data_IF_383364193947
#
_entry.id   IF_383364193947
#
_cell.length_a   1.000
_cell.length_b   1.000
_cell.length_c   1.000
_cell.angle_alpha   90.00
_cell.angle_beta   90.00
_cell.angle_gamma   90.00
#
_symmetry.space_group_name_H-M   'P 1'
#
loop_
_entity.id
_entity.type
_entity.pdbx_description
1 polymer ?
#
# COMPACT_ATOMS: atom_id res chain seq x y z
N UNK A 1 27.61 -12.45 3.02
CA UNK A 1 26.56 -13.21 3.73
C UNK A 1 26.47 -11.54 4.47
N UNK A 2 25.82 -10.64 4.29
CA UNK A 2 25.38 -9.05 5.06
C UNK A 2 24.61 -9.60 6.58
N UNK A 3 25.53 -8.88 7.17
CA UNK A 3 25.30 -8.59 9.12
C UNK A 3 23.49 -8.50 9.10
N UNK A 4 22.78 -9.59 9.76
CA UNK A 4 21.88 -9.31 10.17
C UNK A 4 21.44 -8.06 10.79
N UNK A 5 20.37 -7.11 10.12
CA UNK A 5 20.24 -5.57 11.25
C UNK A 5 19.56 -5.90 12.24
N UNK A 6 19.41 -4.80 13.24
CA UNK A 6 18.56 -5.22 14.35
C UNK A 6 17.71 -4.50 14.65
N UNK A 7 16.21 -5.28 14.65
CA UNK A 7 15.07 -5.13 14.36
C UNK A 7 14.53 -3.35 15.65
N UNK A 8 13.71 -2.51 15.39
CA UNK A 8 13.92 -1.14 15.92
C UNK A 8 12.26 -1.49 17.20
N UNK A 9 11.07 -2.24 16.56
CA UNK A 9 9.89 -2.40 17.47
C UNK A 9 9.79 -4.27 17.86
N UNK A 10 10.59 -4.60 18.97
CA UNK A 10 9.92 -5.45 19.57
C UNK A 10 10.31 -5.64 21.39
N UNK A 11 9.86 -6.31 22.44
CA UNK A 11 10.27 -6.23 23.20
C UNK A 11 10.51 -7.56 23.63
N UNK A 12 11.44 -7.56 25.10
CA UNK A 12 11.80 -8.95 25.65
C UNK A 12 10.65 -9.86 26.36
N UNK A 13 10.50 -10.69 26.02
CA UNK A 13 9.83 -11.52 27.29
C UNK A 13 10.22 -12.54 28.18
N UNK A 14 10.81 -12.86 29.22
CA UNK A 14 11.30 -14.08 29.40
C UNK A 14 12.59 -14.88 28.20
N UNK A 15 12.07 -16.60 28.00
CA UNK A 15 13.15 -16.62 26.99
C UNK A 15 12.26 -16.40 25.47
N UNK A 16 12.23 -15.58 25.22
CA UNK A 16 11.82 -14.53 23.78
C UNK A 16 11.94 -13.34 23.34
N UNK A 17 11.56 -12.98 22.46
CA UNK A 17 11.11 -11.97 21.74
C UNK A 17 9.86 -11.61 21.04
N UNK A 18 9.36 -10.54 21.50
CA UNK A 18 7.77 -10.41 21.06
C UNK A 18 8.16 -9.42 19.97
N UNK A 19 7.99 -9.83 18.53
CA UNK A 19 7.92 -8.52 17.64
C UNK A 19 6.47 -7.93 17.82
N UNK A 20 6.76 -6.17 17.99
CA UNK A 20 5.62 -5.55 17.59
C UNK A 20 5.18 -4.58 16.29
N UNK A 21 5.59 -5.22 15.51
CA UNK A 21 5.88 -4.29 14.21
C UNK A 21 4.50 -4.29 13.60
N UNK A 22 3.83 -5.68 13.59
CA UNK A 22 2.60 -5.79 12.79
C UNK A 22 1.41 -6.84 13.89
N UNK A 23 0.38 -6.71 13.31
CA UNK A 23 -1.03 -7.24 14.23
C UNK A 23 -0.76 -8.47 14.72
N UNK A 24 0.05 -9.56 14.20
CA UNK A 24 0.66 -10.77 14.38
C UNK A 24 1.31 -11.12 15.77
N UNK A 25 2.28 -9.91 16.56
CA UNK A 25 2.40 -9.98 17.41
C UNK A 25 3.48 -11.51 17.94
N UNK A 26 3.93 -11.65 16.68
CA UNK A 26 4.83 -12.84 17.58
C UNK A 26 5.58 -12.64 18.48
N UNK A 27 5.37 -14.27 19.16
CA UNK A 27 6.52 -14.57 19.84
C UNK A 27 7.66 -15.19 19.66
N UNK A 28 8.84 -15.39 19.79
CA UNK A 28 9.52 -15.84 19.25
C UNK A 28 10.94 -16.43 20.00
N UNK A 29 10.78 -17.74 20.10
CA UNK A 29 11.96 -17.82 20.91
C UNK A 29 13.30 -18.16 19.78
N UNK A 30 14.25 -18.70 20.67
CA UNK A 30 15.69 -18.34 20.06
C UNK A 30 15.50 -19.10 18.48
N UNK A 31 16.32 -18.57 17.29
CA UNK A 31 16.32 -19.11 16.22
C UNK A 31 15.12 -19.41 15.76
N UNK A 32 14.06 -18.40 16.17
CA UNK A 32 12.77 -18.72 15.10
C UNK A 32 12.53 -17.61 14.78
N UNK A 33 11.79 -17.98 13.05
CA UNK A 33 11.29 -16.57 12.59
C UNK A 33 9.65 -16.39 12.63
N UNK A 34 9.30 -14.84 12.75
CA UNK A 34 8.18 -14.10 12.89
C UNK A 34 7.48 -14.80 11.47
N UNK A 35 6.25 -14.23 11.30
CA UNK A 35 4.86 -15.16 10.55
C UNK A 35 5.31 -14.15 8.86
N UNK A 36 6.13 -13.52 8.76
CA UNK A 36 6.85 -12.69 7.63
C UNK A 36 7.74 -13.43 7.15
N UNK A 37 8.60 -14.19 7.61
CA UNK A 37 9.64 -15.15 6.99
C UNK A 37 11.07 -13.94 7.17
N UNK A 38 11.32 -13.05 7.84
CA UNK A 38 12.21 -11.84 7.29
C UNK A 38 12.78 -11.41 8.28
N UNK A 39 12.15 -11.96 9.53
CA UNK A 39 12.72 -11.58 11.43
C UNK A 39 13.03 -12.71 12.00
N UNK A 40 13.84 -12.35 13.00
CA UNK A 40 14.56 -13.82 13.39
C UNK A 40 14.93 -13.01 14.86
N UNK A 41 14.54 -13.94 15.60
CA UNK A 41 15.11 -14.07 17.36
C UNK A 41 16.46 -14.87 16.75
N UNK A 42 17.72 -13.87 17.21
CA UNK A 42 19.42 -14.45 17.64
C UNK A 42 19.96 -14.00 18.62
N UNK A 43 19.96 -14.77 19.84
CA UNK A 43 20.70 -14.71 21.08
C UNK A 43 19.55 -13.43 22.01
N UNK A 44 18.37 -13.94 21.66
CA UNK A 44 17.48 -13.31 22.64
C UNK A 44 16.76 -11.59 21.64
N UNK A 45 17.88 -11.15 21.04
CA UNK A 45 17.38 -10.33 19.97
C UNK A 45 16.65 -9.86 18.86
N UNK A 46 16.11 -9.38 18.28
CA UNK A 46 15.25 -9.68 17.09
C UNK A 46 16.12 -8.87 16.20
N UNK A 47 15.94 -9.16 14.54
CA UNK A 47 16.73 -9.09 13.36
C UNK A 47 15.84 -8.56 12.41
N UNK A 48 15.77 -7.88 11.39
CA UNK A 48 15.58 -8.23 9.86
C UNK A 48 16.54 -8.45 9.35
N UNK A 49 16.23 -9.52 8.57
CA UNK A 49 17.12 -10.45 7.69
C UNK A 49 17.63 -9.66 6.05
N UNK A 50 16.77 -8.90 6.15
CA UNK A 50 16.04 -8.03 4.21
C UNK A 50 16.68 -6.73 4.43
N UNK A 51 17.43 -6.31 5.34
CA UNK A 51 17.90 -4.70 5.26
C UNK A 51 19.05 -4.48 4.32
N UNK A 52 18.51 -3.77 3.34
CA UNK A 52 19.13 -3.18 2.11
C UNK A 52 19.21 -4.30 1.03
N UNK A 53 18.95 -5.39 1.64
CA UNK A 53 18.39 -6.54 0.51
C UNK A 53 17.41 -6.76 -0.47
N UNK A 54 17.05 -5.84 -2.08
CA UNK A 54 16.24 -5.67 -2.44
C UNK A 54 16.39 -6.55 -3.45
N UNK A 55 14.66 -6.81 -3.83
CA UNK A 55 14.87 -7.75 -5.05
C UNK A 55 13.67 -7.71 -6.50
N UNK A 56 13.41 -6.11 -5.84
CA UNK A 56 12.93 -5.80 -6.70
C UNK A 56 13.33 -4.20 -6.61
N UNK A 57 13.64 -3.43 -8.36
CA UNK A 57 13.32 -1.62 -8.32
C UNK A 57 13.17 -1.71 -9.27
N UNK A 58 11.77 -0.27 -9.68
CA UNK A 58 11.44 -0.60 -10.73
C UNK A 58 11.13 1.36 -11.01
N UNK A 59 11.10 2.00 -12.20
CA UNK A 59 10.24 3.30 -12.45
C UNK A 59 9.07 3.10 -13.23
N UNK A 60 8.29 3.47 -11.91
CA UNK A 60 6.29 3.43 -12.80
C UNK A 60 5.59 4.58 -12.40
N UNK A 61 5.23 4.45 -13.29
CA UNK A 61 3.88 6.17 -13.12
C UNK A 61 3.07 5.51 -11.26
N UNK A 62 2.74 6.77 -10.79
CA UNK A 62 2.36 6.72 -9.33
C UNK A 62 1.22 6.19 -9.57
N UNK A 63 0.36 6.05 -10.82
CA UNK A 63 -1.04 5.54 -10.79
C UNK A 63 -1.07 4.39 -10.83
N UNK A 64 0.44 3.72 -11.13
CA UNK A 64 0.38 1.94 -10.94
C UNK A 64 0.53 1.53 -9.57
N UNK A 65 0.52 2.55 -8.21
CA UNK A 65 0.37 2.45 -6.71
C UNK A 65 -0.89 2.84 -6.78
N UNK A 66 -2.19 2.74 -7.47
CA UNK A 66 -3.21 3.09 -6.38
C UNK A 66 -3.18 4.27 -6.12
N UNK A 67 -2.47 5.59 -6.49
CA UNK A 67 -2.68 6.92 -5.85
C UNK A 67 -2.74 7.85 -7.06
N UNK A 68 -4.25 7.94 -7.13
CA UNK A 68 -4.84 9.00 -7.95
C UNK A 68 -4.62 10.45 -7.83
N UNK A 69 -4.35 10.68 -7.01
CA UNK A 69 -4.35 11.94 -6.08
C UNK A 69 -3.37 12.45 -5.45
N UNK A 70 -2.21 11.59 -5.51
CA UNK A 70 -0.69 11.60 -5.40
C UNK A 70 0.13 12.30 -6.35
N UNK A 71 0.56 13.49 -6.45
CA UNK A 71 1.40 14.00 -7.63
C UNK A 71 0.83 13.17 -9.18
N UNK A 72 -0.24 13.27 -9.76
CA UNK A 72 -0.90 12.61 -11.04
C UNK A 72 0.33 12.85 -11.71
N UNK A 73 0.43 11.45 -12.76
CA UNK A 73 1.51 11.63 -13.92
C UNK A 73 2.71 11.70 -13.73
N UNK A 74 2.97 11.65 -12.44
CA UNK A 74 4.56 12.00 -11.95
C UNK A 74 4.90 9.76 -11.97
N UNK A 75 6.65 10.19 -11.74
CA UNK A 75 7.37 8.64 -11.66
C UNK A 75 7.62 8.32 -10.40
N UNK A 76 7.48 7.22 -10.05
CA UNK A 76 7.89 6.78 -8.63
C UNK A 76 9.02 5.51 -8.75
N UNK A 77 9.82 5.87 -7.84
CA UNK A 77 10.86 4.67 -7.76
C UNK A 77 10.41 3.46 -6.59
N UNK A 78 10.22 2.21 -7.14
CA UNK A 78 9.48 0.78 -6.36
C UNK A 78 10.66 0.15 -6.08
N UNK A 79 10.66 -0.06 -4.57
CA UNK A 79 11.83 -1.08 -4.30
C UNK A 79 10.77 -2.30 -3.47
N UNK A 80 11.04 -3.16 -3.32
CA UNK A 80 10.62 -4.12 -2.50
C UNK A 80 11.98 -5.31 -2.30
N UNK A 81 11.79 -5.98 -0.98
CA UNK A 81 12.88 -7.03 -0.20
C UNK A 81 11.71 -8.46 -1.13
N UNK A 82 11.87 -9.45 -0.20
CA UNK A 82 11.49 -10.11 0.03
C UNK A 82 10.40 -10.69 1.30
N UNK A 83 9.39 -11.61 1.42
CA UNK A 83 8.91 -11.49 2.60
C UNK A 83 7.61 -11.09 2.26
N UNK A 84 6.20 -11.46 3.56
CA UNK A 84 5.19 -10.93 3.14
C UNK A 84 4.50 -11.53 5.19
N UNK A 85 3.60 -10.58 5.61
CA UNK A 85 3.14 -10.72 7.04
C UNK A 85 1.62 -11.56 6.31
N UNK A 86 1.19 -11.44 5.36
CA UNK A 86 -0.26 -12.48 4.73
C UNK A 86 0.53 -13.39 4.08
N UNK A 87 -0.66 -14.79 3.87
CA UNK A 87 -0.36 -15.56 3.03
C UNK A 87 -1.46 -15.98 1.85
N UNK A 88 -2.00 -14.21 1.38
CA UNK A 88 -3.04 -14.67 0.93
C UNK A 88 -2.97 -15.67 -0.70
N UNK A 89 -3.62 -16.18 -0.86
CA UNK A 89 -4.08 -16.93 -2.07
C UNK A 89 -4.17 -16.67 -3.36
N UNK A 90 -4.46 -15.23 -3.40
CA UNK A 90 -4.53 -14.76 -4.79
C UNK A 90 -3.16 -13.69 -4.99
N UNK A 91 -1.99 -13.84 -4.20
CA UNK A 91 -1.11 -13.23 -4.61
C UNK A 91 -0.50 -12.93 -5.66
N UNK A 92 -0.15 -11.92 -6.35
CA UNK A 92 0.31 -11.81 -7.66
C UNK A 92 1.70 -11.79 -7.60
N UNK A 93 2.40 -11.15 -6.25
CA UNK A 93 3.72 -11.20 -6.04
C UNK A 93 4.26 -12.61 -5.56
N UNK A 94 3.59 -13.48 -5.29
CA UNK A 94 3.69 -14.74 -4.69
C UNK A 94 5.15 -15.16 -4.60
N UNK A 95 6.14 -14.95 -5.60
CA UNK A 95 7.05 -15.42 -5.71
C UNK A 95 8.11 -14.91 -4.76
N UNK A 96 8.12 -13.65 -4.54
CA UNK A 96 9.09 -12.97 -3.65
C UNK A 96 8.26 -13.03 -2.22
N UNK A 97 7.17 -12.51 -1.82
CA UNK A 97 6.08 -12.30 -1.20
C UNK A 97 6.38 -13.57 0.21
N UNK A 98 5.81 -14.92 -0.37
CA UNK A 98 5.79 -16.73 -0.21
C UNK A 98 7.29 -17.14 0.20
N UNK A 99 8.26 -16.53 -0.52
CA UNK A 99 9.98 -16.95 0.26
C UNK A 99 9.69 -17.39 1.22
N UNK A 100 9.38 -18.64 2.03
CA UNK A 100 9.78 -19.14 3.12
C UNK A 100 11.11 -18.91 4.09
N UNK A 101 11.40 -19.81 4.84
CA UNK A 101 13.07 -19.70 5.20
C UNK A 101 14.40 -19.89 4.35
N UNK A 102 13.54 -20.25 3.28
CA UNK A 102 14.82 -20.34 1.73
C UNK A 102 14.57 -19.29 0.96
N UNK A 103 14.89 -18.58 0.92
CA UNK A 103 15.45 -17.02 -0.40
C UNK A 103 15.85 -18.02 -1.24
N UNK A 104 16.44 -19.37 -0.97
CA UNK A 104 17.27 -20.27 -2.37
C UNK A 104 16.50 -19.31 -3.91
N UNK A 105 16.91 -18.75 -4.27
CA UNK A 105 16.70 -18.88 -5.43
C UNK A 105 15.59 -17.16 -6.20
N UNK A 106 15.76 -16.83 -4.98
CA UNK A 106 15.38 -15.33 -5.19
C UNK A 106 16.78 -14.79 -5.46
N UNK A 107 17.00 -13.61 -6.61
CA UNK A 107 18.79 -12.80 -7.04
C UNK A 107 18.47 -11.58 -6.13
N UNK A 108 19.17 -11.23 -5.23
CA UNK A 108 18.64 -10.09 -4.63
C UNK A 108 19.77 -9.19 -4.98
N UNK A 109 19.93 -7.92 -4.39
CA UNK A 109 21.28 -6.92 -4.60
C UNK A 109 20.93 -6.31 -3.55
N UNK A 110 22.36 -5.68 -3.05
CA UNK A 110 22.40 -4.74 -2.15
C UNK A 110 22.32 -3.01 -2.24
N UNK A 111 21.47 -2.21 -1.69
CA UNK A 111 21.52 -0.88 -1.96
C UNK A 111 21.62 -0.34 -0.35
N UNK A 112 22.19 1.43 0.26
CA UNK A 112 22.03 1.58 0.76
C UNK A 112 20.88 2.92 0.80
N UNK A 113 20.15 2.96 1.60
CA UNK A 113 19.50 4.14 1.54
C UNK A 113 19.60 5.11 0.72
N UNK A 114 20.29 6.24 0.67
CA UNK A 114 21.37 7.00 -0.01
C UNK A 114 21.34 6.64 -1.77
N UNK A 115 21.75 5.20 -1.87
CA UNK A 115 21.99 4.98 -3.11
C UNK A 115 20.48 4.68 -3.93
N UNK A 116 19.58 4.48 -3.11
CA UNK A 116 18.03 4.19 -3.33
C UNK A 116 17.42 5.73 -3.80
N UNK A 117 17.92 6.83 -3.09
CA UNK A 117 17.11 7.91 -3.09
C UNK A 117 18.00 8.44 -4.38
N UNK A 118 19.54 8.34 -4.73
CA UNK A 118 20.10 9.11 -5.86
C UNK A 118 19.55 8.15 -7.35
N UNK A 119 19.32 7.03 -6.94
CA UNK A 119 18.72 6.28 -8.13
C UNK A 119 17.19 6.84 -8.34
N UNK A 120 16.47 7.30 -7.54
CA UNK A 120 15.26 8.04 -7.72
C UNK A 120 14.96 9.34 -7.97
N UNK A 121 16.37 10.18 -7.85
CA UNK A 121 16.45 11.30 -8.40
C UNK A 121 16.84 11.19 -9.82
N UNK A 122 18.06 10.19 -9.97
CA UNK A 122 18.50 9.73 -11.61
C UNK A 122 17.49 9.56 -12.54
N UNK A 123 16.15 8.88 -11.86
CA UNK A 123 15.10 8.48 -12.47
C UNK A 123 14.14 9.49 -12.80
N UNK A 124 14.62 10.60 -12.39
CA UNK A 124 13.48 11.82 -12.63
C UNK A 124 12.29 11.74 -11.50
N UNK A 125 12.11 10.51 -10.67
CA UNK A 125 11.47 10.30 -9.91
C UNK A 125 11.02 11.15 -8.89
N UNK A 126 9.46 11.60 -8.62
CA UNK A 126 9.19 12.52 -7.51
C UNK A 126 8.61 11.72 -6.01
N UNK A 127 8.68 10.45 -5.86
CA UNK A 127 8.57 9.36 -5.22
C UNK A 127 9.29 8.13 -5.08
N UNK A 128 9.27 7.49 -3.90
CA UNK A 128 9.76 6.29 -3.61
C UNK A 128 8.86 5.34 -2.92
N UNK A 129 8.64 4.54 -3.59
CA UNK A 129 7.32 3.63 -3.48
C UNK A 129 7.74 2.41 -2.94
N UNK A 130 7.69 2.07 -1.57
CA UNK A 130 8.21 0.61 -0.63
C UNK A 130 6.65 -0.04 -1.07
N UNK A 131 7.02 -1.05 -1.78
CA UNK A 131 5.53 -1.87 -2.37
C UNK A 131 5.89 -3.32 -2.91
N UNK A 132 5.41 -4.11 -4.03
CA UNK A 132 5.11 -5.63 -4.29
C UNK A 132 4.90 -6.63 -3.21
N UNK A 133 6.25 -6.62 -2.06
CA UNK A 133 4.90 -7.25 -1.19
C UNK A 133 4.70 -6.77 0.27
N UNK A 134 4.49 -6.60 1.40
CA UNK A 134 4.17 -5.88 2.65
C UNK A 134 5.36 -5.20 3.00
N UNK A 135 5.45 -3.53 2.71
CA UNK A 135 6.18 -2.60 3.13
C UNK A 135 7.09 -2.27 4.83
N UNK A 136 5.40 -2.81 5.62
CA UNK A 136 6.24 -3.15 7.35
C UNK A 136 7.28 -4.20 7.30
N UNK A 137 7.25 -5.80 6.85
CA UNK A 137 8.02 -6.47 6.98
C UNK A 137 9.55 -5.67 6.86
N UNK A 138 10.02 -4.94 5.92
CA UNK A 138 11.17 -4.38 6.15
C UNK A 138 11.07 -2.86 6.44
N UNK A 139 10.84 -3.13 7.90
CA UNK A 139 10.67 -1.60 8.18
C UNK A 139 11.59 -0.77 8.62
N UNK A 140 12.52 -0.95 8.92
CA UNK A 140 14.00 -0.42 9.46
C UNK A 140 14.39 0.59 7.78
N UNK A 141 14.70 -0.63 6.86
CA UNK A 141 14.98 -0.05 5.37
C UNK A 141 14.59 0.73 4.89
N UNK A 142 12.89 0.99 4.98
CA UNK A 142 11.86 1.47 4.49
C UNK A 142 11.67 2.87 5.22
N UNK A 143 11.84 3.33 6.35
CA UNK A 143 11.90 3.88 7.03
C UNK A 143 13.00 4.75 7.39
N UNK A 144 14.13 4.25 6.77
CA UNK A 144 15.47 5.26 6.66
C UNK A 144 15.68 5.45 5.32
N UNK A 145 15.23 5.31 4.48
CA UNK A 145 14.95 5.46 3.60
C UNK A 145 13.83 6.28 3.18
N UNK A 146 12.82 6.72 4.10
CA UNK A 146 11.83 7.66 3.93
C UNK A 146 12.55 9.10 4.46
N UNK A 147 13.33 9.17 5.60
CA UNK A 147 14.26 9.78 5.85
C UNK A 147 15.29 10.55 5.10
N UNK A 148 15.78 9.36 4.62
CA UNK A 148 16.71 10.19 3.11
C UNK A 148 16.32 10.73 2.48
N UNK A 149 15.04 10.52 2.01
CA UNK A 149 13.99 10.92 0.55
C UNK A 149 13.48 12.40 0.52
N UNK A 150 13.29 12.05 2.11
CA UNK A 150 12.70 13.59 2.93
C UNK A 150 13.23 14.54 2.76
N UNK A 151 14.84 14.31 3.11
CA UNK A 151 15.63 15.45 3.21
C UNK A 151 16.18 15.78 1.58
N UNK A 152 15.76 14.87 0.79
CA UNK A 152 16.14 15.33 -1.02
C UNK A 152 14.73 15.56 -1.46
N UNK A 153 13.42 16.12 -0.78
CA UNK A 153 12.61 16.59 -1.62
C UNK A 153 11.92 15.53 -1.94
N UNK A 154 11.78 13.99 -1.78
CA UNK A 154 11.31 13.22 -2.63
C UNK A 154 9.83 12.91 -1.78
N UNK A 155 8.65 12.58 -2.21
CA UNK A 155 7.44 11.79 -1.59
C UNK A 155 7.24 10.25 -0.90
N UNK A 156 7.29 9.99 -0.02
CA UNK A 156 7.21 8.34 0.40
C UNK A 156 5.94 7.96 0.41
N UNK A 157 5.89 6.87 -0.28
CA UNK A 157 4.64 5.74 -0.46
C UNK A 157 4.57 4.34 -0.40
N UNK A 158 3.50 4.19 0.76
CA UNK A 158 3.53 2.94 0.74
C UNK A 158 2.45 2.22 0.53
N UNK A 159 2.60 1.05 -0.45
CA UNK A 159 1.55 0.57 -0.46
C UNK A 159 1.44 -1.04 -0.26
N UNK A 160 0.18 -1.09 0.98
CA UNK A 160 0.80 -1.85 2.33
C UNK A 160 -1.09 -2.69 2.53
N UNK A 161 -0.57 -3.89 2.46
CA UNK A 161 -2.42 -4.45 3.71
C UNK A 161 -2.95 -3.82 4.76
N UNK A 162 -1.87 -2.75 4.79
CA UNK A 162 -2.25 -2.46 6.22
C UNK A 162 -2.50 -2.95 7.94
N UNK A 163 -1.54 -3.97 7.87
CA UNK A 163 -1.40 -5.05 9.03
C UNK A 163 -0.37 -4.15 10.17
N UNK A 164 -0.12 -3.21 9.65
CA UNK A 164 0.60 -2.51 11.04
C UNK A 164 0.23 -2.84 12.48
N UNK A 165 1.24 -2.38 13.37
CA UNK A 165 0.47 -1.89 14.63
C UNK A 165 0.50 -0.90 14.93
N UNK A 166 -0.09 -0.23 16.12
CA UNK A 166 -0.21 1.72 16.06
C UNK A 166 1.36 2.27 16.48
N UNK A 167 2.27 1.50 17.40
CA UNK A 167 3.44 1.63 17.35
C UNK A 167 4.33 1.82 15.96
N UNK A 168 4.47 0.81 14.97
CA UNK A 168 5.07 1.34 14.01
C UNK A 168 4.05 2.22 13.02
N UNK A 169 2.74 2.29 13.01
CA UNK A 169 1.95 3.36 12.00
C UNK A 169 2.36 4.84 12.85
N UNK A 170 2.33 4.94 13.59
CA UNK A 170 2.92 6.10 14.58
C UNK A 170 4.05 6.85 14.31
N UNK A 171 5.54 5.81 14.42
CA UNK A 171 6.65 5.53 13.69
C UNK A 171 7.16 6.07 12.42
N UNK A 172 6.05 5.59 11.64
CA UNK A 172 6.21 5.75 10.04
C UNK A 172 5.51 6.98 9.65
N UNK A 173 4.40 7.14 9.99
CA UNK A 173 3.49 8.43 9.54
C UNK A 173 4.05 10.08 9.66
N UNK A 174 5.02 10.37 10.48
CA UNK A 174 5.95 11.73 10.16
C UNK A 174 6.80 12.10 9.22
N UNK A 175 7.29 10.56 8.59
CA UNK A 175 8.32 10.76 7.59
C UNK A 175 7.08 9.89 6.02
N UNK A 176 6.19 9.33 6.04
CA UNK A 176 5.70 9.20 5.18
C UNK A 176 4.13 9.75 4.64
N UNK A 177 4.47 10.33 3.13
CA UNK A 177 3.51 11.32 2.41
C UNK A 177 1.97 11.32 1.93
N UNK A 178 2.28 9.76 2.20
CA UNK A 178 1.10 8.69 1.19
C UNK A 178 0.88 7.27 1.39
N UNK A 179 -0.21 6.45 1.58
CA UNK A 179 -0.38 5.51 2.02
C UNK A 179 -1.74 5.09 0.92
N UNK A 180 -1.36 3.69 0.04
CA UNK A 180 -2.66 3.20 -0.17
C UNK A 180 -2.34 1.45 0.48
N UNK A 181 -3.92 1.75 0.81
CA UNK A 181 -3.93 0.33 1.95
C UNK A 181 -5.46 -0.44 1.14
N UNK A 182 -4.57 -1.58 1.13
CA UNK A 182 -5.34 -3.10 0.46
C UNK A 182 -6.76 -3.34 1.76
N UNK A 183 -8.11 -2.93 1.50
CA UNK A 183 -9.06 -3.65 2.42
C UNK A 183 -9.68 -4.56 1.35
N UNK A 184 -8.99 -6.10 1.82
CA UNK A 184 -9.44 -7.22 0.79
C UNK A 184 -10.64 -8.39 1.06
N UNK A 185 -11.14 -7.80 2.13
CA UNK A 185 -12.29 -7.95 2.01
C UNK A 185 -13.20 -7.54 3.56
N UNK A 186 -14.44 -7.45 4.15
CA UNK A 186 -15.09 -6.75 5.07
C UNK A 186 -15.54 -8.25 6.43
N UNK A 187 -14.81 -9.05 6.06
CA UNK A 187 -14.73 -10.14 7.16
C UNK A 187 -13.73 -10.97 7.29
N UNK A 188 -13.79 -11.30 8.98
CA UNK A 188 -12.86 -11.87 9.78
C UNK A 188 -12.50 -12.90 9.05
N UNK A 189 -13.81 -13.81 8.65
CA UNK A 189 -13.94 -15.34 8.10
C UNK A 189 -12.91 -14.72 6.71
N UNK A 190 -13.08 -14.25 5.80
CA UNK A 190 -12.47 -13.99 4.55
C UNK A 190 -10.88 -13.96 4.55
N UNK A 191 -10.43 -13.15 5.86
CA UNK A 191 -9.14 -12.59 6.52
C UNK A 191 -8.36 -13.80 6.87
N UNK A 192 -8.87 -15.06 7.58
CA UNK A 192 -8.19 -15.79 8.31
C UNK A 192 -8.17 -16.91 7.31
N UNK A 193 -9.17 -16.96 6.38
CA UNK A 193 -8.94 -18.20 5.07
C UNK A 193 -8.00 -17.88 4.10
N UNK A 194 -8.55 -16.33 3.72
CA UNK A 194 -7.54 -15.94 2.22
C UNK A 194 -6.41 -15.74 2.56
N UNK A 195 -6.34 -14.84 3.62
CA UNK A 195 -5.09 -13.68 3.78
C UNK A 195 -4.46 -13.95 5.02
N UNK A 196 -4.98 -15.15 5.29
CA UNK A 196 -4.03 -15.84 6.78
C UNK A 196 -3.70 -14.54 7.89
N UNK A 197 -4.73 -13.89 7.81
CA UNK A 197 -4.70 -12.21 9.30
C UNK A 197 -5.79 -12.02 9.56
N UNK A 198 -6.76 -10.87 10.34
CA UNK A 198 -7.32 -10.29 10.89
C UNK A 198 -7.79 -8.95 10.42
N UNK A 199 -9.27 -8.90 9.87
CA UNK A 199 -10.05 -7.75 9.45
C UNK A 199 -9.34 -6.33 10.56
N UNK A 200 -9.48 -5.93 11.64
CA UNK A 200 -9.84 -5.18 12.67
C UNK A 200 -8.52 -4.63 12.45
N UNK A 201 -6.98 -5.04 12.37
CA UNK A 201 -6.05 -4.11 12.90
C UNK A 201 -5.76 -3.35 11.26
N UNK A 202 -6.69 -3.50 10.14
CA UNK A 202 -6.04 -3.78 8.86
C UNK A 202 -7.27 -2.06 9.48
N UNK A 203 -8.47 -2.32 9.56
CA UNK A 203 -9.35 -0.74 9.37
C UNK A 203 -8.78 0.19 10.73
N UNK A 204 -8.08 -0.65 11.70
CA UNK A 204 -7.47 0.47 12.41
C UNK A 204 -6.25 1.38 11.95
N UNK A 205 -5.44 0.96 11.09
CA UNK A 205 -4.60 1.35 10.59
C UNK A 205 -4.79 2.55 9.60
N UNK A 206 -6.48 2.18 8.75
CA UNK A 206 -6.69 3.12 7.64
C UNK A 206 -6.83 4.59 8.65
N UNK A 207 -7.67 4.38 9.47
CA UNK A 207 -8.23 5.15 10.66
C UNK A 207 -7.26 6.29 11.50
N UNK A 208 -6.07 5.57 11.64
CA UNK A 208 -4.75 5.97 12.69
C UNK A 208 -4.11 6.83 11.47
N UNK A 209 -4.03 6.17 10.42
CA UNK A 209 -3.19 6.95 9.18
C UNK A 209 -3.65 8.45 8.70
N UNK A 210 -5.29 8.40 8.85
CA UNK A 210 -5.96 9.62 8.16
C UNK A 210 -5.61 10.43 9.53
N UNK A 211 -6.07 10.10 10.62
CA UNK A 211 -6.00 10.75 11.76
C UNK A 211 -4.62 11.50 11.82
N UNK A 212 -3.23 10.62 11.35
CA UNK A 212 -2.04 11.21 11.80
C UNK A 212 -1.83 12.26 10.66
N UNK A 213 -2.46 12.31 9.60
CA UNK A 213 -2.33 13.53 8.36
C UNK A 213 -1.38 12.87 7.25
N UNK A 214 -1.54 11.49 7.16
CA UNK A 214 -0.73 10.79 6.27
C UNK A 214 -2.08 10.72 5.01
N UNK A 215 -1.72 11.53 3.60
CA UNK A 215 -2.95 10.53 2.94
C UNK A 215 -2.92 9.49 2.40
N UNK A 216 -4.30 8.97 2.13
CA UNK A 216 -5.02 7.59 2.40
C UNK A 216 -5.76 7.59 0.78
N UNK A 217 -5.32 6.71 0.51
CA UNK A 217 -6.41 5.73 -0.91
C UNK A 217 -6.53 4.16 -0.61
N UNK A 218 -7.66 4.02 -0.72
CA UNK A 218 -8.11 2.40 -0.94
C UNK A 218 -8.25 1.70 -1.61
N UNK A 219 -7.63 0.57 -1.53
CA UNK A 219 -7.87 -0.74 -2.78
C UNK A 219 -8.18 -2.00 -2.49
N UNK A 220 -9.59 -1.96 -3.15
CA UNK A 220 -10.06 -3.70 -2.93
C UNK A 220 -10.40 -4.32 -4.73
N UNK A 221 -9.46 -5.70 -4.16
CA UNK A 221 -8.98 -6.62 -5.23
C UNK A 221 -10.80 -7.28 -5.04
N UNK A 222 -11.64 -7.07 -5.91
CA UNK A 222 -12.83 -7.71 -6.08
C UNK A 222 -12.63 -9.11 -6.64
N UNK A 223 -13.05 -10.21 -6.12
CA UNK A 223 -13.02 -11.90 -6.41
C UNK A 223 -14.06 -11.70 -6.45
N UNK A 224 -14.34 -12.74 -7.38
CA UNK A 224 -15.95 -13.50 -7.80
C UNK A 224 -16.20 -14.44 -6.85
N UNK A 225 -17.52 -14.01 -6.47
CA UNK A 225 -18.28 -14.97 -4.96
C UNK A 225 -17.64 -15.12 -3.93
N UNK A 226 -15.99 -14.31 -3.59
CA UNK A 226 -15.90 -13.90 -2.04
C UNK A 226 -16.12 -13.01 -1.39
N UNK A 227 -15.95 -11.64 -1.96
CA UNK A 227 -15.66 -10.48 -1.42
C UNK A 227 -16.73 -9.12 -2.82
N UNK A 228 -17.22 -9.79 -3.55
CA UNK A 228 -18.11 -9.28 -5.17
C UNK A 228 -19.35 -9.38 -3.90
N UNK A 229 -19.97 -9.61 -3.43
CA UNK A 229 -21.57 -8.88 -2.94
C UNK A 229 -21.81 -7.73 -2.57
N UNK A 230 -22.82 -7.47 -2.82
CA UNK A 230 -23.31 -6.13 -2.66
C UNK A 230 -23.51 -5.52 -1.23
N UNK A 231 -23.58 -6.33 -0.12
CA UNK A 231 -23.50 -6.00 0.98
C UNK A 231 -22.11 -5.80 1.88
N UNK A 232 -20.97 -7.00 1.39
CA UNK A 232 -19.67 -6.59 1.31
C UNK A 232 -19.28 -5.71 0.99
N UNK A 233 -19.23 -4.67 -0.28
CA UNK A 233 -18.99 -3.72 -0.85
C UNK A 233 -19.48 -2.58 -0.46
N UNK A 234 -20.75 -2.58 0.34
CA UNK A 234 -21.38 -1.38 0.91
C UNK A 234 -21.08 -1.24 2.13
N UNK A 235 -20.81 -2.64 3.05
CA UNK A 235 -19.94 -2.39 4.18
C UNK A 235 -18.38 -1.88 4.05
N UNK A 236 -17.62 -1.95 2.70
CA UNK A 236 -16.49 -1.38 2.47
C UNK A 236 -16.77 -0.20 2.68
N UNK A 237 -17.50 0.36 1.62
CA UNK A 237 -18.08 1.80 0.98
C UNK A 237 -18.08 2.82 2.38
N UNK A 238 -19.60 2.17 3.02
CA UNK A 238 -19.73 2.90 3.98
C UNK A 238 -18.62 3.13 5.33
N UNK A 239 -17.72 2.28 5.43
CA UNK A 239 -16.53 2.43 6.58
C UNK A 239 -15.49 3.00 6.23
N UNK A 240 -15.62 3.47 4.74
CA UNK A 240 -14.28 4.68 4.19
C UNK A 240 -15.07 5.76 4.14
N UNK A 241 -16.04 6.09 3.58
CA UNK A 241 -17.18 7.45 3.77
C UNK A 241 -17.41 8.00 5.30
N UNK A 242 -17.20 6.81 6.53
CA UNK A 242 -17.43 7.33 7.93
C UNK A 242 -16.65 7.72 8.24
N UNK A 243 -15.40 7.22 7.56
CA UNK A 243 -13.81 8.41 8.18
C UNK A 243 -13.66 9.60 7.36
N UNK A 244 -13.58 9.55 6.18
CA UNK A 244 -14.09 10.99 5.09
C UNK A 244 -14.39 10.10 3.62
N UNK A 245 -15.26 11.11 3.29
CA UNK A 245 -15.52 10.97 2.14
C UNK A 245 -14.85 10.78 1.09
N UNK A 246 -14.10 11.81 0.97
CA UNK A 246 -12.74 12.54 0.29
C UNK A 246 -11.74 11.22 0.10
N UNK A 247 -11.82 10.19 0.93
CA UNK A 247 -11.24 8.68 1.03
C UNK A 247 -11.06 8.12 -1.22
N UNK A 248 -10.25 8.60 -2.00
CA UNK A 248 -10.48 7.47 -3.20
C UNK A 248 -10.44 5.82 -2.89
N UNK A 249 -11.36 5.42 -3.31
CA UNK A 249 -11.61 4.14 -3.17
C UNK A 249 -11.45 3.63 -4.61
N UNK A 250 -10.34 2.58 -4.68
CA UNK A 250 -9.87 1.67 -5.86
C UNK A 250 -10.59 0.04 -6.09
N UNK A 251 -11.38 -0.12 -6.78
CA UNK A 251 -11.95 -0.89 -6.82
C UNK A 251 -11.49 -2.11 -7.91
N UNK A 252 -10.63 -2.77 -7.78
CA UNK A 252 -9.67 -3.35 -8.72
C UNK A 252 -9.51 -4.94 -9.51
N UNK A 253 -10.14 -5.11 -10.52
CA UNK A 253 -10.63 -6.62 -11.05
C UNK A 253 -9.53 -7.74 -10.87
N UNK A 254 -9.56 -8.64 -10.09
CA UNK A 254 -9.08 -10.11 -9.82
C UNK A 254 -8.42 -10.74 -11.29
N UNK A 255 -7.46 -11.15 -11.27
CA UNK A 255 -7.32 -12.35 -12.03
C UNK A 255 -6.62 -13.65 -11.81
N UNK A 256 -6.76 -14.97 -12.01
CA UNK A 256 -6.60 -15.70 -11.33
C UNK A 256 -4.61 -15.79 -11.30
N UNK A 257 -4.38 -16.45 -10.30
CA UNK A 257 -3.08 -16.39 -9.64
C UNK A 257 -2.47 -17.29 -8.26
N UNK A 258 -1.80 -17.65 -8.55
CA UNK A 258 -0.99 -18.14 -7.29
C UNK A 258 -1.77 -19.55 -6.88
N UNK A 259 -2.45 -19.53 -5.82
CA UNK A 259 -3.34 -21.10 -5.60
C UNK A 259 -4.99 -20.53 -5.26
N UNK A 260 -5.02 -19.55 -6.14
CA UNK A 260 -6.51 -19.16 -6.72
C UNK A 260 -6.76 -19.05 -7.92
N UNK A 261 -6.73 -20.24 -8.62
CA UNK A 261 -6.61 -20.51 -10.00
C UNK A 261 -7.99 -20.88 -10.45
N UNK A 262 -9.31 -21.49 -9.50
CA UNK A 262 -10.44 -22.09 -9.71
C UNK A 262 -11.32 -20.93 -9.80
N UNK A 263 -11.57 -20.01 -9.91
CA UNK A 263 -11.96 -18.88 -9.90
C UNK A 263 -12.01 -17.75 -11.48
N UNK A 264 -13.38 -17.19 -11.98
CA UNK A 264 -12.89 -16.56 -13.27
C UNK A 264 -12.42 -14.87 -12.85
N UNK A 265 -11.75 -14.35 -13.81
CA UNK A 265 -11.50 -13.03 -13.70
C UNK A 265 -12.65 -12.39 -13.53
N UNK A 266 -12.41 -11.38 -12.27
CA UNK A 266 -13.65 -10.04 -12.66
C UNK A 266 -14.16 -9.32 -13.67
N UNK A 267 -15.56 -9.23 -13.82
CA UNK A 267 -16.09 -8.97 -14.66
C UNK A 267 -16.09 -7.05 -14.85
N UNK A 268 -16.37 -6.47 -15.91
CA UNK A 268 -16.36 -5.02 -16.08
C UNK A 268 -17.89 -5.00 -15.07
N UNK A 269 -18.91 -5.64 -15.50
CA UNK A 269 -20.06 -5.02 -15.25
C UNK A 269 -19.80 -5.35 -13.13
N UNK A 270 -19.23 -6.38 -12.69
CA UNK A 270 -18.98 -6.47 -11.30
C UNK A 270 -18.11 -5.21 -10.44
N UNK A 271 -17.05 -4.67 -11.31
CA UNK A 271 -16.54 -3.37 -10.94
C UNK A 271 -17.29 -2.09 -11.35
N UNK A 272 -18.10 -2.00 -12.23
CA UNK A 272 -18.86 -0.95 -12.37
C UNK A 272 -20.02 -1.02 -11.38
N UNK A 273 -20.25 -1.82 -10.64
CA UNK A 273 -21.59 -1.83 -9.66
C UNK A 273 -20.86 -1.39 -8.72
N UNK A 274 -19.72 -1.47 -8.25
CA UNK A 274 -19.12 -1.81 -7.08
C UNK A 274 -18.43 -0.12 -6.59
N UNK A 275 -18.24 0.15 -7.99
CA UNK A 275 -18.19 1.56 -8.42
C UNK A 275 -19.38 2.24 -7.81
N UNK A 276 -20.42 1.97 -8.35
CA UNK A 276 -22.00 2.54 -8.40
C UNK A 276 -22.20 2.43 -6.86
N UNK A 277 -21.94 1.36 -6.10
CA UNK A 277 -22.06 1.00 -4.60
C UNK A 277 -21.07 2.38 -4.05
N UNK A 278 -19.84 2.42 -4.01
CA UNK A 278 -19.20 3.29 -3.45
C UNK A 278 -19.79 4.59 -3.58
N UNK A 279 -19.77 5.07 -4.88
CA UNK A 279 -20.47 6.65 -4.84
C UNK A 279 -21.96 6.33 -3.88
N UNK A 280 -23.13 5.65 -4.17
CA UNK A 280 -24.25 5.76 -3.59
C UNK A 280 -24.07 5.68 -1.73
N UNK A 281 -22.40 4.65 -1.72
CA UNK A 281 -22.10 5.01 -0.25
C UNK A 281 -21.79 6.08 0.49
N UNK A 282 -21.80 7.01 -0.47
CA UNK A 282 -21.60 8.64 0.13
C UNK A 282 -19.85 9.08 -0.55
N UNK A 283 -19.16 8.15 -1.12
CA UNK A 283 -17.91 8.57 -1.70
C UNK A 283 -17.31 9.50 -2.71
N UNK A 284 -16.98 10.42 -2.58
CA UNK A 284 -16.69 11.75 -3.93
C UNK A 284 -15.84 11.02 -4.88
N UNK A 285 -15.33 9.85 -4.45
CA UNK A 285 -14.41 9.66 -5.41
C UNK A 285 -14.06 8.05 -5.57
N UNK A 286 -14.33 7.23 -6.72
CA UNK A 286 -14.25 5.96 -6.75
C UNK A 286 -14.05 5.20 -8.12
N UNK A 287 -12.94 4.61 -8.23
CA UNK A 287 -12.27 4.18 -9.44
C UNK A 287 -12.25 2.81 -9.73
N UNK A 288 -12.30 2.49 -10.94
CA UNK A 288 -11.89 1.35 -11.55
C UNK A 288 -10.62 0.40 -12.43
N UNK A 289 -9.99 -0.30 -11.87
CA UNK A 289 -8.90 -0.74 -12.25
C UNK A 289 -8.37 -1.88 -12.41
N UNK A 290 -7.60 -2.50 -13.55
CA UNK A 290 -7.05 -3.45 -13.91
C UNK A 290 -8.17 -4.28 -14.77
N UNK A 291 -8.26 -3.30 -15.76
CA UNK A 291 -9.72 -3.85 -16.35
C UNK A 291 -9.63 -2.55 -17.65
N UNK A 292 -10.06 -2.83 -19.15
CA UNK A 292 -10.04 -2.01 -19.68
C UNK A 292 -11.21 -1.18 -19.64
N UNK A 293 -11.94 0.18 -19.01
CA UNK A 293 -13.29 0.27 -18.55
C UNK A 293 -12.73 2.12 -19.53
N UNK A 294 -13.66 2.20 -20.19
CA UNK A 294 -14.04 3.80 -20.46
C UNK A 294 -14.38 5.08 -19.53
N UNK A 295 -13.39 5.66 -19.44
CA UNK A 295 -13.48 7.16 -18.07
C UNK A 295 -13.17 6.25 -16.80
N UNK A 296 -13.64 5.21 -16.08
CA UNK A 296 -13.67 4.61 -14.77
C UNK A 296 -12.27 5.18 -14.04
N UNK A 297 -11.19 5.60 -14.65
CA UNK A 297 -9.92 6.09 -14.31
C UNK A 297 -9.81 7.93 -13.94
N UNK A 298 -10.65 8.73 -14.87
CA UNK A 298 -10.94 9.56 -14.73
C UNK A 298 -11.11 10.18 -12.87
N UNK A 299 -10.54 11.23 -12.67
CA UNK A 299 -10.85 12.22 -11.59
C UNK A 299 -11.93 13.04 -12.03
N UNK A 300 -13.14 13.42 -11.58
CA UNK A 300 -14.42 13.94 -11.51
C UNK A 300 -14.67 14.68 -10.62
N UNK A 301 -14.35 16.16 -10.93
CA UNK A 301 -15.51 17.01 -9.83
C UNK A 301 -16.37 16.72 -8.83
N UNK A 302 -16.66 16.23 -7.67
CA UNK A 302 -17.55 16.22 -7.04
C UNK A 302 -19.05 17.03 -6.77
N UNK A 303 -18.46 17.88 -6.95
CA UNK A 303 -19.46 19.26 -7.53
C UNK A 303 -20.17 19.60 -8.42
N UNK A 304 -19.76 19.76 -9.80
CA UNK A 304 -20.54 19.64 -10.96
C UNK A 304 -20.15 19.17 -11.89
N UNK A 305 -18.83 17.43 -11.38
CA UNK A 305 -18.97 16.32 -12.60
C UNK A 305 -17.96 16.63 -13.33
N UNK A 306 -17.66 17.48 -14.07
CA UNK A 306 -16.62 17.97 -14.76
C UNK A 306 -15.52 17.37 -14.59
N UNK A 307 -14.92 16.61 -15.66
CA UNK A 307 -13.74 15.34 -15.58
C UNK A 307 -12.33 16.55 -15.75
N UNK A 308 -11.69 16.83 -14.58
CA UNK A 308 -10.79 17.10 -14.38
C UNK A 308 -8.93 16.46 -14.10
N UNK A 309 -9.36 15.37 -13.93
CA UNK A 309 -7.92 14.47 -14.61
C UNK A 309 -8.54 13.11 -15.42
N UNK A 310 -7.80 13.08 -16.80
CA UNK A 310 -8.19 12.05 -17.92
C UNK A 310 -7.46 11.18 -17.73
N UNK A 311 -7.66 9.80 -17.42
CA UNK A 311 -6.41 9.17 -17.31
C UNK A 311 -6.77 7.76 -19.10
N UNK A 312 -5.80 6.81 -19.06
CA UNK A 312 -5.81 5.73 -19.89
C UNK A 312 -5.29 4.54 -19.62
N UNK A 313 -5.05 3.75 -18.48
CA UNK A 313 -4.89 3.27 -17.77
C UNK A 313 -3.95 4.02 -16.76
N UNK A 314 -2.45 3.27 -16.77
CA UNK A 314 -1.20 3.93 -15.87
C UNK A 314 -1.11 5.64 -16.35
N UNK A 315 -1.58 6.08 -17.59
CA UNK A 315 -0.83 7.35 -18.02
C UNK A 315 -2.14 8.85 -18.05
N UNK A 316 -1.70 9.50 -17.56
CA UNK A 316 -2.33 11.05 -17.04
C UNK A 316 -2.36 11.42 -18.67
N UNK A 317 -3.54 11.58 -19.37
CA UNK A 317 -3.56 12.63 -20.53
C UNK A 317 -3.62 13.90 -20.40
N UNK A 318 -4.74 14.50 -19.39
CA UNK A 318 -5.01 15.77 -19.17
C UNK A 318 -4.89 16.20 -17.45
N UNK A 319 -4.30 16.89 -16.69
CA UNK A 319 -4.43 17.25 -15.63
C UNK A 319 -5.02 18.71 -15.24
N UNK A 320 -6.12 19.32 -15.51
CA UNK A 320 -6.94 20.46 -14.96
C UNK A 320 -7.00 21.26 -14.01
N UNK A 321 -6.96 20.51 -12.26
CA UNK A 321 -6.50 21.04 -11.45
C UNK A 321 -5.44 22.07 -11.25
N UNK A 322 -6.26 23.10 -10.58
CA UNK A 322 -5.19 24.48 -10.18
C UNK A 322 -5.61 24.50 -9.05
N UNK A 323 -4.40 25.28 -8.15
CA UNK A 323 -4.61 25.45 -7.05
C UNK A 323 -5.31 24.44 -5.60
N UNK A 324 -5.21 23.49 -6.24
CA UNK A 324 -6.08 22.03 -5.76
C UNK A 324 -7.56 22.57 -5.42
N UNK A 325 -7.98 23.25 -6.26
CA UNK A 325 -9.34 23.45 -7.23
C UNK A 325 -9.98 23.03 -8.15
N UNK A 326 -10.71 22.76 -8.47
CA UNK A 326 -11.74 22.26 -10.00
C UNK A 326 -11.94 23.90 -10.96
N UNK A 327 -10.87 23.58 -12.23
CA UNK A 327 -10.83 24.88 -12.52
C UNK A 327 -13.02 25.60 -13.18
N UNK A 328 -13.47 24.84 -13.04
CA UNK A 328 -14.91 24.96 -13.40
C UNK A 328 -15.80 25.51 -12.66
N UNK A 329 -15.67 24.89 -11.31
CA UNK A 329 -16.65 25.54 -10.43
C UNK A 329 -15.78 26.08 -8.94
N UNK A 330 -14.36 25.83 -8.75
CA UNK A 330 -13.91 26.60 -7.87
C UNK A 330 -13.73 25.39 -6.65
N UNK A 331 -14.92 24.06 -6.75
CA UNK A 331 -14.44 23.16 -5.70
C UNK A 331 -13.45 22.74 -5.31
N UNK A 332 -12.96 22.66 -3.79
CA UNK A 332 -11.58 21.97 -3.67
C UNK A 332 -11.61 20.32 -3.59
N UNK A 333 -10.80 20.18 -4.48
CA UNK A 333 -10.27 18.74 -4.41
C UNK A 333 -9.13 18.26 -3.68
N UNK A 334 -9.91 17.26 -2.64
CA UNK A 334 -8.78 16.76 -1.68
C UNK A 334 -7.21 15.65 -2.67
N UNK A 335 -6.10 16.02 -2.35
CA UNK A 335 -5.26 15.72 -2.90
C UNK A 335 -3.68 15.80 -2.10
N UNK A 336 -2.70 15.51 -2.53
CA UNK A 336 -1.62 15.87 -2.83
C UNK A 336 -0.96 16.25 -4.19
N UNK A 337 -1.19 17.29 -4.67
CA UNK A 337 -1.15 17.84 -5.97
C UNK A 337 0.14 18.37 -5.79
N UNK A 338 1.26 18.68 -4.96
CA UNK A 338 2.64 19.62 -5.09
C UNK A 338 3.00 18.47 -3.89
N UNK A 339 4.20 18.28 -3.81
CA UNK A 339 5.06 18.42 -2.92
C UNK A 339 6.19 18.91 -2.56
N UNK A 340 6.45 20.12 -1.31
CA UNK A 340 7.07 21.00 -1.45
C UNK A 340 8.71 20.95 -1.73
N UNK A 341 9.44 21.68 -2.51
CA UNK A 341 10.24 21.40 -2.62
C UNK A 341 11.53 21.43 -1.40
N UNK A 342 12.68 21.06 -1.05
CA UNK A 342 13.37 21.33 0.25
C UNK A 342 13.44 22.30 0.75
N UNK A 343 12.83 23.11 1.91
CA UNK A 343 12.86 24.15 2.42
C UNK A 343 12.05 24.46 3.23
N UNK A 344 10.63 24.05 3.19
CA UNK A 344 9.54 24.82 3.67
C UNK A 344 8.65 24.01 4.95
N UNK A 345 9.29 23.65 5.67
CA UNK A 345 8.54 23.12 6.79
C UNK A 345 9.29 23.58 8.00
#
# INVERSE_FOLDING_TARGET
>A
MTQPYKARLYRHEKNAVVCELCGHGCVLKEGRFGKCGVRQNRGGELFSLVYGELVAEHIDPIEKKPLFHVLPGSLSYSISTVGCNFSCLHCQNYSISQAGESTAGTSSFWRTPEEVVAAALAGGCRSISYTYVEPTVFFEFAYDCCLAARQRGLANIFVSNGYMSEKAARTLAPVLSAINIDIKGFSDDFYKKICGARLQPVLDTVRLMKELGVWVEITTLVIPGLNDSENELRRIGAFIAGIDRSIPWHVSGFHPAYRMTDRPATSAQSLRMARAIGIESGLDFVYVGNILDEGGENTSCPSCHEDIIRRTGFSVRSNRIQHSCCPACGTRISGLWEYPATGSR
#
